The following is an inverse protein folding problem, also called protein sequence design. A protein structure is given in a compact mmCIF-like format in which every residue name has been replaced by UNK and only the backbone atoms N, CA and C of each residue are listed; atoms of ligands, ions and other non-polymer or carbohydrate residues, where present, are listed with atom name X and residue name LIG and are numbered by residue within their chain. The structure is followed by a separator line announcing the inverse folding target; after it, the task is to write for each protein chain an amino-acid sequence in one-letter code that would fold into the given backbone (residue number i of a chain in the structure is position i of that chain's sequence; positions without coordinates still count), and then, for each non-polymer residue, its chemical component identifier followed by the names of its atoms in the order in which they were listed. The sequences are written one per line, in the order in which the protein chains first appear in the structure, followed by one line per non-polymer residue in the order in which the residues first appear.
data_IF_015302268718
#
_entry.id   IF_015302268718
#
_cell.length_a   1.000
_cell.length_b   1.000
_cell.length_c   1.000
_cell.angle_alpha   90.00
_cell.angle_beta   90.00
_cell.angle_gamma   90.00
#
_symmetry.space_group_name_H-M   'P 1'
#
loop_
_entity.id
_entity.type
_entity.pdbx_description
1 polymer ?
#
# COMPACT_ATOMS: atom_id res chain seq x y z
N UNK A 1 -1.68 42.93 9.48
CA UNK A 1 -3.34 42.12 9.17
C UNK A 1 -3.23 41.11 7.91
N UNK A 2 -2.58 42.18 7.03
CA UNK A 2 -2.71 40.79 5.69
C UNK A 2 -1.74 39.52 5.65
N UNK A 3 -0.84 39.82 6.89
CA UNK A 3 -0.10 38.52 6.41
C UNK A 3 -0.38 37.52 6.94
N UNK A 4 -1.67 37.43 8.56
CA UNK A 4 -2.04 36.60 8.53
C UNK A 4 -3.22 35.60 7.42
N UNK A 5 -3.48 36.16 6.77
CA UNK A 5 -4.40 35.18 5.64
C UNK A 5 -2.92 34.19 4.53
N UNK A 6 -1.72 34.91 4.72
CA UNK A 6 -1.09 33.97 3.90
C UNK A 6 -0.41 33.14 4.82
N UNK A 7 -0.03 33.05 5.99
CA UNK A 7 -0.15 32.23 6.80
C UNK A 7 -1.01 30.89 6.80
N UNK A 8 -2.18 31.37 6.70
CA UNK A 8 -3.46 30.04 6.83
C UNK A 8 -3.08 29.27 5.26
N UNK A 9 -3.22 30.14 4.13
CA UNK A 9 -2.88 29.67 3.01
C UNK A 9 -1.86 28.53 2.62
N UNK A 10 -1.15 28.66 3.56
CA UNK A 10 0.20 28.22 3.68
C UNK A 10 0.00 26.65 4.27
N UNK A 11 -0.81 26.95 4.87
CA UNK A 11 -0.85 26.35 5.97
C UNK A 11 -1.71 24.77 5.76
N UNK A 12 -2.66 25.40 4.58
CA UNK A 12 -3.48 24.20 3.92
C UNK A 12 -3.01 23.41 3.04
N UNK A 13 -1.60 23.68 2.22
CA UNK A 13 -1.18 23.11 1.54
C UNK A 13 -0.10 22.10 1.96
N UNK A 14 -0.06 21.76 3.37
CA UNK A 14 1.00 20.96 4.08
C UNK A 14 0.67 19.79 4.46
N UNK A 15 -0.68 19.05 4.34
CA UNK A 15 -0.85 17.83 4.54
C UNK A 15 -1.27 16.91 3.31
N UNK A 16 -0.14 16.95 2.47
CA UNK A 16 -0.60 16.40 1.05
C UNK A 16 0.32 14.73 1.55
N UNK A 17 0.91 14.84 2.79
CA UNK A 17 0.91 13.15 2.99
C UNK A 17 0.32 12.07 2.97
N UNK A 18 -0.16 11.44 1.98
CA UNK A 18 -0.75 9.95 2.06
C UNK A 18 -1.02 9.99 3.78
N UNK A 19 -3.14 9.34 4.22
CA UNK A 19 -2.97 9.20 5.45
C UNK A 19 -3.47 7.38 5.44
N UNK A 20 -2.64 6.51 6.32
CA UNK A 20 -3.35 5.19 5.82
C UNK A 20 -3.66 4.84 7.35
N UNK A 21 -4.40 3.79 7.10
CA UNK A 21 -5.35 3.61 7.87
C UNK A 21 -4.54 2.77 9.24
N UNK A 22 -4.86 2.21 10.34
CA UNK A 22 -4.45 0.49 10.93
C UNK A 22 -3.92 -0.63 10.03
N UNK A 23 -5.08 -0.39 9.47
CA UNK A 23 -4.39 -1.54 8.61
C UNK A 23 -3.64 -1.54 7.70
N UNK A 24 -3.68 -1.00 6.81
CA UNK A 24 -2.47 -0.05 6.14
C UNK A 24 -1.18 -0.41 6.35
N UNK A 25 -1.20 0.42 7.84
CA UNK A 25 -0.24 0.59 8.08
C UNK A 25 0.81 -0.75 8.42
N UNK A 26 0.24 -1.70 9.15
CA UNK A 26 0.23 -2.71 9.45
C UNK A 26 0.81 -4.03 8.10
N UNK A 27 0.14 -3.17 7.14
CA UNK A 27 0.69 -3.85 5.65
C UNK A 27 2.15 -3.32 5.73
N UNK A 28 1.89 -2.43 5.76
CA UNK A 28 3.56 -1.61 5.21
C UNK A 28 4.77 -1.98 5.70
N UNK A 29 3.95 -2.15 7.35
CA UNK A 29 5.24 -2.49 8.41
C UNK A 29 5.99 -3.91 8.06
N UNK A 30 4.83 -4.62 7.52
CA UNK A 30 5.00 -5.92 7.27
C UNK A 30 6.12 -6.48 5.66
N UNK A 31 5.78 -5.52 4.37
CA UNK A 31 6.60 -5.04 3.82
C UNK A 31 8.47 -4.48 3.82
N UNK A 32 8.01 -3.52 4.98
CA UNK A 32 9.49 -2.94 5.52
C UNK A 32 10.52 -4.03 5.96
N UNK A 33 9.67 -4.93 6.77
CA UNK A 33 10.64 -5.79 7.68
C UNK A 33 10.65 -6.82 7.20
N UNK A 34 10.26 -7.38 5.59
CA UNK A 34 11.41 -8.43 5.02
C UNK A 34 11.65 -7.69 3.70
N UNK A 35 11.85 -6.38 3.71
CA UNK A 35 12.67 -5.66 3.00
C UNK A 35 12.50 -6.00 1.76
N UNK A 36 11.04 -5.98 1.37
CA UNK A 36 10.57 -5.76 -0.15
C UNK A 36 10.97 -4.53 -0.76
N UNK A 37 11.32 -4.43 -1.80
CA UNK A 37 11.39 -3.20 -2.43
C UNK A 37 10.40 -3.16 -3.37
N UNK A 38 10.07 -1.57 -2.74
CA UNK A 38 8.78 -0.81 -3.05
C UNK A 38 9.00 0.37 -3.86
N UNK A 39 8.13 1.12 -4.66
CA UNK A 39 9.17 2.73 -5.15
C UNK A 39 8.97 3.42 -3.98
N UNK A 40 7.62 3.01 -3.60
CA UNK A 40 7.16 3.99 -2.37
C UNK A 40 5.61 3.30 -1.82
N UNK A 41 4.92 3.91 -0.29
CA UNK A 41 4.48 3.29 0.46
C UNK A 41 3.05 3.13 -0.29
N UNK A 42 2.79 4.67 -1.19
CA UNK A 42 1.24 5.11 -1.56
C UNK A 42 1.24 3.48 -2.69
N UNK A 43 2.32 3.35 -3.55
CA UNK A 43 2.45 2.44 -4.37
C UNK A 43 2.11 1.10 -3.96
N UNK A 44 2.57 0.86 -2.93
CA UNK A 44 2.87 -0.35 -2.47
C UNK A 44 0.78 -0.92 -1.91
N UNK A 45 0.53 0.15 -1.05
CA UNK A 45 -0.53 -0.21 -1.02
C UNK A 45 -1.50 -0.33 -1.77
N UNK A 46 -1.50 0.75 -3.25
CA UNK A 46 -2.37 0.48 -4.34
C UNK A 46 -2.42 -1.01 -4.80
N UNK A 47 -0.99 -1.64 -4.73
CA UNK A 47 -1.13 -2.97 -5.31
C UNK A 47 -1.85 -3.51 -3.95
N UNK A 48 -1.48 -4.05 -2.68
CA UNK A 48 -2.23 -4.58 -1.75
C UNK A 48 -4.12 -4.79 -2.33
N UNK A 49 -4.11 -3.19 -2.19
CA UNK A 49 -5.53 -3.64 -2.23
C UNK A 49 -6.02 -4.45 -3.98
N UNK A 50 -5.17 -4.02 -5.29
CA UNK A 50 -5.22 -4.45 -6.29
C UNK A 50 -5.27 -6.00 -6.27
N UNK A 51 -4.31 -6.43 -5.02
CA UNK A 51 -4.60 -8.27 -4.46
C UNK A 51 -5.96 -8.50 -3.97
N UNK A 52 -6.31 -7.60 -3.28
CA UNK A 52 -7.35 -8.13 -3.01
C UNK A 52 -8.89 -7.94 -3.89
N UNK A 53 -8.87 -7.57 -4.66
CA UNK A 53 -10.01 -7.05 -5.27
C UNK A 53 -9.70 -8.31 -6.46
N UNK A 54 -8.79 -8.95 -7.08
CA UNK A 54 -8.40 -9.68 -7.81
C UNK A 54 -8.78 -10.92 -6.74
N UNK A 55 -8.84 -11.45 -5.49
CA UNK A 55 -9.30 -12.34 -4.67
C UNK A 55 -10.62 -12.46 -4.46
N UNK A 56 -11.46 -11.39 -4.64
CA UNK A 56 -12.72 -11.14 -4.42
C UNK A 56 -13.35 -11.31 -5.85
N UNK A 57 -12.74 -11.46 -6.90
CA UNK A 57 -13.84 -11.56 -7.87
C UNK A 57 -12.76 -13.31 -8.77
N UNK A 58 -12.39 -14.01 -7.93
CA UNK A 58 -12.40 -14.83 -8.04
C UNK A 58 -11.03 -15.52 -8.14
N UNK A 59 -10.06 -14.91 -8.08
CA UNK A 59 -8.45 -14.89 -8.36
C UNK A 59 -7.89 -15.73 -7.11
N UNK A 60 -7.13 -16.28 -7.77
CA UNK A 60 -6.39 -17.13 -6.78
C UNK A 60 -4.92 -16.60 -6.54
N UNK A 61 -4.70 -16.64 -4.99
CA UNK A 61 -2.93 -15.76 -4.35
C UNK A 61 -1.88 -16.49 -5.65
N UNK A 62 -2.23 -17.36 -6.52
CA UNK A 62 -1.02 -17.55 -7.36
C UNK A 62 -1.41 -16.58 -8.93
N UNK A 63 -2.49 -16.36 -9.04
CA UNK A 63 -2.88 -15.18 -9.92
C UNK A 63 -2.21 -14.18 -9.76
N UNK A 64 -2.45 -13.74 -8.43
CA UNK A 64 -2.23 -11.97 -7.84
C UNK A 64 -0.77 -12.54 -7.63
N UNK A 65 0.18 -13.48 -7.78
CA UNK A 65 1.42 -13.33 -7.59
C UNK A 65 2.18 -13.04 -8.94
N UNK A 66 1.81 -13.88 -9.86
CA UNK A 66 1.62 -14.08 -11.30
C UNK A 66 1.91 -12.35 -11.62
N UNK A 67 1.03 -11.67 -11.21
CA UNK A 67 0.25 -10.35 -12.06
C UNK A 67 1.07 -9.16 -11.29
N UNK A 68 2.55 -9.24 -10.15
CA UNK A 68 2.98 -8.79 -9.68
C UNK A 68 4.24 -8.32 -10.37
N UNK A 69 5.22 -7.21 -10.49
CA UNK A 69 6.49 -7.29 -10.98
C UNK A 69 7.54 -8.00 -11.23
N UNK A 70 7.89 -8.55 -12.55
CA UNK A 70 8.94 -9.47 -12.53
C UNK A 70 9.95 -9.34 -11.99
N UNK A 71 10.47 -8.29 -11.08
CA UNK A 71 11.48 -7.75 -10.58
C UNK A 71 11.37 -8.33 -9.11
N UNK A 72 10.61 -8.87 -8.75
CA UNK A 72 10.28 -9.41 -7.34
C UNK A 72 10.50 -10.91 -7.47
N UNK A 73 11.25 -11.51 -6.80
CA UNK A 73 11.11 -12.98 -6.95
C UNK A 73 9.86 -13.63 -6.26
N UNK A 74 9.93 -14.75 -6.01
CA UNK A 74 8.52 -15.42 -5.72
C UNK A 74 8.46 -15.24 -4.00
N UNK A 75 9.15 -15.33 -3.30
CA UNK A 75 9.26 -15.14 -1.81
C UNK A 75 8.66 -13.54 -1.27
N UNK A 76 9.07 -12.91 -2.37
CA UNK A 76 9.22 -11.51 -1.92
C UNK A 76 7.82 -11.52 -2.68
N UNK A 77 6.41 -11.93 -3.72
CA UNK A 77 5.69 -11.72 -4.39
C UNK A 77 4.95 -12.41 -3.29
N UNK A 78 4.98 -13.83 -2.77
CA UNK A 78 4.35 -14.32 -1.89
C UNK A 78 3.88 -13.22 -0.51
N UNK A 79 5.32 -12.65 -0.23
CA UNK A 79 5.30 -12.25 1.30
C UNK A 79 4.30 -11.09 1.18
N UNK A 80 3.92 -10.22 -0.56
CA UNK A 80 3.08 -9.24 -0.53
C UNK A 80 2.06 -9.77 -0.59
N UNK A 81 1.20 -10.64 -1.20
CA UNK A 81 -0.12 -11.43 -0.90
C UNK A 81 -0.29 -11.98 0.06
N UNK A 82 0.61 -12.47 1.31
CA UNK A 82 0.04 -12.88 2.24
C UNK A 82 -0.20 -11.68 3.72
N UNK A 83 0.90 -10.66 3.08
CA UNK A 83 0.65 -9.46 3.98
C UNK A 83 -0.70 -8.35 3.09
N UNK A 84 -1.34 -8.59 2.06
CA UNK A 84 -2.60 -8.01 1.49
C UNK A 84 -3.63 -8.97 1.95
N UNK A 85 -3.12 -10.07 1.96
CA UNK A 85 -5.09 -11.11 3.08
C UNK A 85 -4.52 -10.82 4.26
N UNK A 86 -3.79 -10.52 5.09
CA UNK A 86 -3.56 -10.62 6.08
C UNK A 86 -4.42 -9.04 6.94
N UNK A 87 -3.52 -8.31 5.78
CA UNK A 87 -4.10 -6.99 6.52
C UNK A 87 -5.36 -5.77 5.69
N UNK A 88 -5.31 -5.99 4.53
CA UNK A 88 -6.31 -5.40 3.64
C UNK A 88 -7.51 -6.07 3.04
N UNK A 89 -7.42 -7.23 3.07
CA UNK A 89 -8.45 -8.15 2.59
C UNK A 89 -9.23 -8.11 3.64
N UNK A 90 -10.77 -7.71 3.06
CA UNK A 90 -11.92 -7.91 3.98
C UNK A 90 -12.14 -9.47 4.54
N UNK A 91 -12.50 -9.78 5.37
CA UNK A 91 -12.93 -11.08 5.97
C UNK A 91 -14.22 -11.36 5.64
#
# INVERSE_FOLDING_TARGET
MITTAVCAALIAVLPLAPSFNSDEQGYLRELHNDNIPVPNDEAAVIVGHDVCNLLATGGTKEMAMNALPSSLDMTQRRTIVDASVTYLCPM
#
